data_IF_553859965626
#
_entry.id   IF_553859965626
#
_cell.length_a   1.000
_cell.length_b   1.000
_cell.length_c   1.000
_cell.angle_alpha   90.00
_cell.angle_beta   90.00
_cell.angle_gamma   90.00
#
_symmetry.space_group_name_H-M   'P 1'
#
loop_
_entity.id
_entity.type
_entity.pdbx_description
1 polymer ?
#
# COMPACT_ATOMS: atom_id res chain seq x y z
N UNK A 1 17.17 -49.48 -33.65
CA UNK A 1 18.76 -50.18 -34.65
C UNK A 1 18.24 -48.42 -35.89
N UNK A 2 19.82 -47.44 -35.80
CA UNK A 2 20.31 -46.74 -36.60
C UNK A 2 20.35 -46.85 -38.31
N UNK A 3 20.99 -46.24 -39.05
CA UNK A 3 20.97 -44.73 -39.64
C UNK A 3 20.12 -44.26 -40.95
N UNK A 4 20.68 -42.95 -41.09
CA UNK A 4 21.15 -42.14 -42.42
C UNK A 4 19.94 -41.46 -42.27
N UNK A 5 20.74 -39.71 -42.55
CA UNK A 5 21.46 -38.71 -42.77
C UNK A 5 21.25 -38.08 -44.50
N UNK A 6 20.80 -37.06 -44.10
CA UNK A 6 21.36 -35.99 -44.76
C UNK A 6 21.12 -35.36 -46.08
N UNK A 7 20.30 -34.54 -46.51
CA UNK A 7 20.66 -33.39 -47.41
C UNK A 7 19.74 -32.19 -47.47
N UNK A 8 19.90 -30.76 -46.54
CA UNK A 8 20.67 -29.90 -46.98
C UNK A 8 20.01 -28.99 -47.38
N UNK A 9 20.19 -27.19 -46.86
CA UNK A 9 19.59 -26.04 -48.11
C UNK A 9 18.36 -25.65 -47.96
N UNK A 10 17.26 -24.79 -47.43
CA UNK A 10 17.62 -23.43 -48.03
C UNK A 10 16.89 -22.28 -46.74
N UNK A 11 17.87 -21.59 -46.29
CA UNK A 11 17.49 -20.24 -45.07
C UNK A 11 16.01 -19.65 -45.79
N UNK A 12 15.42 -18.96 -44.69
CA UNK A 12 14.69 -17.80 -44.77
C UNK A 12 14.19 -17.40 -43.22
N UNK A 13 15.04 -16.35 -42.97
CA UNK A 13 14.72 -16.23 -41.26
C UNK A 13 13.46 -15.23 -40.98
N UNK A 14 12.74 -15.64 -40.23
CA UNK A 14 11.38 -14.70 -40.05
C UNK A 14 11.30 -14.95 -38.07
N UNK A 15 12.38 -14.54 -37.43
CA UNK A 15 12.37 -15.15 -35.77
C UNK A 15 12.26 -13.56 -36.07
N UNK A 16 10.51 -13.33 -35.04
CA UNK A 16 10.01 -12.17 -34.28
C UNK A 16 10.46 -12.62 -32.99
N UNK A 17 11.49 -12.00 -32.36
CA UNK A 17 11.41 -11.74 -30.77
C UNK A 17 9.89 -10.82 -30.15
N UNK A 18 9.06 -11.56 -29.63
CA UNK A 18 8.41 -10.73 -29.08
C UNK A 18 8.41 -9.74 -27.80
N UNK A 19 8.54 -8.46 -28.12
CA UNK A 19 9.36 -7.43 -27.12
C UNK A 19 8.48 -7.50 -25.97
N UNK A 20 9.10 -8.27 -24.80
CA UNK A 20 8.28 -7.90 -23.55
C UNK A 20 9.57 -7.02 -22.78
N UNK A 21 8.65 -6.08 -22.72
CA UNK A 21 9.25 -4.93 -22.21
C UNK A 21 9.46 -5.29 -20.16
N UNK A 22 9.71 -5.89 -19.64
CA UNK A 22 9.50 -5.61 -18.49
C UNK A 22 10.62 -4.77 -17.96
N UNK A 23 10.01 -3.55 -18.12
CA UNK A 23 10.36 -2.05 -17.70
C UNK A 23 10.25 -1.70 -16.80
N UNK A 24 10.83 -2.33 -15.13
CA UNK A 24 11.02 -1.74 -14.03
C UNK A 24 11.18 -0.58 -14.18
N UNK A 25 10.20 0.07 -12.93
CA UNK A 25 10.26 1.51 -12.85
C UNK A 25 12.26 1.81 -12.25
N UNK A 26 12.12 2.76 -12.97
CA UNK A 26 13.69 3.13 -12.55
C UNK A 26 13.15 4.60 -11.49
N UNK A 27 13.88 4.49 -10.75
CA UNK A 27 13.33 5.56 -9.44
C UNK A 27 15.20 6.75 -9.93
N UNK A 28 14.30 7.64 -9.93
CA UNK A 28 15.58 9.00 -10.48
C UNK A 28 16.80 8.99 -10.01
N UNK A 29 17.65 8.89 -10.14
CA UNK A 29 18.89 9.48 -9.76
C UNK A 29 19.78 10.37 -9.88
N UNK A 30 18.37 11.64 -9.70
CA UNK A 30 19.40 13.31 -9.95
C UNK A 30 18.49 14.08 -8.62
N UNK A 31 17.65 13.62 -7.59
CA UNK A 31 17.39 13.68 -6.47
C UNK A 31 17.95 13.09 -5.12
N UNK A 32 19.31 13.37 -4.80
CA UNK A 32 20.33 12.91 -3.79
C UNK A 32 19.48 12.00 -2.72
N UNK A 33 18.38 12.73 -2.57
CA UNK A 33 17.58 12.44 -1.15
C UNK A 33 15.54 12.96 -1.59
N UNK A 34 14.84 12.06 -0.59
CA UNK A 34 13.59 12.57 -0.63
C UNK A 34 13.02 13.66 0.29
N UNK A 35 12.72 14.97 -0.12
CA UNK A 35 12.22 15.93 0.45
C UNK A 35 10.81 15.61 1.65
N UNK A 36 11.09 15.51 2.48
CA UNK A 36 10.64 15.19 3.52
C UNK A 36 9.81 16.68 3.68
N UNK A 37 8.45 17.21 3.98
CA UNK A 37 7.76 18.22 3.97
C UNK A 37 8.03 18.43 5.83
N UNK A 38 8.67 19.35 5.90
CA UNK A 38 8.70 19.54 7.51
C UNK A 38 7.60 20.25 7.88
N UNK A 39 7.36 19.91 9.54
CA UNK A 39 6.28 20.41 10.27
C UNK A 39 5.06 21.35 10.43
N UNK A 40 5.99 22.44 9.48
CA UNK A 40 6.03 24.18 9.19
C UNK A 40 5.24 23.91 7.80
N UNK A 41 5.25 23.25 6.59
CA UNK A 41 4.65 23.04 5.79
C UNK A 41 3.07 21.94 5.59
N UNK A 42 2.62 22.02 6.77
CA UNK A 42 1.30 21.27 7.26
C UNK A 42 0.56 22.74 7.73
N UNK A 43 1.07 23.86 7.50
CA UNK A 43 0.08 24.92 7.51
C UNK A 43 0.18 25.91 5.76
N UNK A 44 -1.86 26.37 6.19
CA UNK A 44 -1.67 26.88 4.92
C UNK A 44 -0.85 28.71 5.06
N UNK A 45 -0.26 29.14 3.94
CA UNK A 45 -0.25 30.27 4.18
C UNK A 45 1.43 30.75 3.66
N UNK A 46 2.25 29.93 3.02
CA UNK A 46 3.59 29.80 2.42
C UNK A 46 4.13 29.74 0.79
N UNK A 47 3.26 29.99 0.15
CA UNK A 47 2.93 29.25 -0.86
C UNK A 47 2.92 28.29 -1.52
N UNK A 48 2.57 27.08 -0.35
CA UNK A 48 1.84 25.85 -0.39
C UNK A 48 0.74 25.95 -1.01
N UNK A 49 0.50 25.67 -2.07
CA UNK A 49 -1.35 25.34 -2.35
C UNK A 49 -2.17 24.72 -1.39
N UNK A 50 -3.20 25.11 -0.82
CA UNK A 50 -4.15 24.25 0.24
C UNK A 50 -4.44 22.71 0.04
N UNK A 51 -4.10 22.32 -1.76
CA UNK A 51 -4.54 20.87 -1.84
C UNK A 51 -3.20 19.87 -1.01
N UNK A 52 -2.40 20.67 -1.11
CA UNK A 52 -1.01 19.99 -0.36
C UNK A 52 -0.01 20.18 1.03
N UNK A 53 -1.22 20.90 1.69
CA UNK A 53 -1.35 20.94 3.28
C UNK A 53 -1.12 19.31 3.77
N UNK A 54 -0.36 19.38 4.50
CA UNK A 54 -0.32 18.31 5.35
C UNK A 54 -0.25 16.68 4.45
N UNK A 55 0.69 16.59 3.09
CA UNK A 55 0.83 15.76 2.22
C UNK A 55 2.04 14.97 2.67
N UNK A 56 2.69 13.96 3.15
CA UNK A 56 3.68 13.12 3.89
C UNK A 56 4.87 12.75 2.23
N UNK A 57 4.35 13.04 1.01
CA UNK A 57 5.10 12.85 0.15
C UNK A 57 4.48 13.23 -0.89
N UNK A 58 4.98 13.50 -2.07
CA UNK A 58 4.49 13.48 -3.64
C UNK A 58 5.17 12.73 -4.54
N UNK A 59 4.62 11.64 -4.89
CA UNK A 59 4.52 10.81 -5.95
C UNK A 59 4.57 11.71 -7.32
N UNK A 60 5.44 12.59 -7.87
CA UNK A 60 6.24 13.02 -9.26
C UNK A 60 6.61 11.64 -10.08
N UNK A 61 5.36 10.94 -11.04
CA UNK A 61 6.56 10.20 -12.12
C UNK A 61 6.99 11.13 -12.53
N UNK A 62 8.57 11.69 -12.80
CA UNK A 62 9.52 12.40 -13.73
C UNK A 62 9.83 11.50 -14.98
N UNK A 63 9.23 12.13 -16.05
CA UNK A 63 9.85 11.80 -17.37
C UNK A 63 11.37 12.19 -17.29
N UNK A 64 12.33 11.71 -16.38
CA UNK A 64 13.38 11.84 -16.36
C UNK A 64 14.21 12.26 -18.01
N UNK A 65 14.11 13.49 -18.37
CA UNK A 65 14.90 13.98 -19.67
C UNK A 65 14.07 14.15 -20.41
N UNK A 66 12.84 13.67 -20.59
CA UNK A 66 11.66 13.99 -21.83
C UNK A 66 10.89 15.29 -22.04
N UNK A 67 11.03 16.20 -20.75
CA UNK A 67 10.26 17.23 -20.56
C UNK A 67 10.87 18.13 -21.58
N UNK A 68 11.81 18.35 -21.72
CA UNK A 68 12.58 19.30 -22.69
C UNK A 68 12.33 18.82 -24.26
N UNK A 69 12.71 17.45 -24.39
CA UNK A 69 12.31 17.10 -25.75
C UNK A 69 11.26 17.02 -25.59
N UNK A 70 9.96 16.71 -25.48
CA UNK A 70 8.71 16.35 -25.30
C UNK A 70 8.60 17.70 -25.71
N UNK A 71 8.83 19.24 -24.90
CA UNK A 71 8.74 20.15 -25.32
C UNK A 71 9.35 20.57 -26.78
N UNK A 72 10.73 20.07 -26.86
CA UNK A 72 11.44 21.05 -27.76
C UNK A 72 10.79 19.60 -29.09
N UNK A 73 9.80 18.86 -28.88
CA UNK A 73 9.29 17.80 -30.10
C UNK A 73 7.93 18.83 -30.29
N UNK A 74 7.34 19.20 -29.58
CA UNK A 74 5.79 19.38 -29.05
C UNK A 74 6.20 21.04 -29.95
N UNK A 75 6.92 21.86 -29.71
CA UNK A 75 7.39 22.82 -30.17
C UNK A 75 7.59 22.83 -32.08
N UNK A 76 8.34 21.29 -32.62
CA UNK A 76 8.45 21.33 -33.84
C UNK A 76 7.44 21.18 -34.09
N UNK A 77 6.37 20.21 -33.56
CA UNK A 77 5.18 19.25 -34.06
C UNK A 77 4.16 20.43 -34.28
N UNK A 78 4.23 21.63 -33.38
CA UNK A 78 3.42 22.37 -33.45
C UNK A 78 3.79 23.78 -34.61
N UNK A 79 5.18 24.11 -35.08
CA UNK A 79 5.94 24.74 -36.08
C UNK A 79 5.63 24.20 -37.40
N UNK A 80 5.75 22.54 -37.14
CA UNK A 80 5.19 21.83 -38.67
C UNK A 80 3.68 21.89 -38.77
N UNK A 81 2.88 21.72 -37.88
CA UNK A 81 1.22 22.53 -37.87
C UNK A 81 1.08 23.62 -38.60
N UNK A 82 1.81 24.88 -37.57
CA UNK A 82 1.54 26.35 -38.40
C UNK A 82 2.23 26.55 -39.54
N UNK A 83 2.96 25.53 -40.36
CA UNK A 83 2.99 26.04 -41.64
C UNK A 83 2.48 24.91 -42.42
N UNK A 84 1.72 24.01 -41.94
CA UNK A 84 0.92 23.35 -42.79
C UNK A 84 -0.63 24.03 -43.15
N UNK A 85 -0.92 24.55 -41.92
CA UNK A 85 -2.05 25.41 -41.23
C UNK A 85 -2.14 26.43 -41.90
N UNK A 86 -1.16 27.64 -42.29
CA UNK A 86 -0.89 28.88 -42.70
C UNK A 86 -1.23 29.76 -41.60
N UNK A 87 -0.23 29.85 -40.27
CA UNK A 87 0.03 30.55 -39.46
C UNK A 87 -1.15 29.45 -37.56
N UNK A 88 -0.58 29.87 -36.38
CA UNK A 88 -0.84 29.43 -35.41
C UNK A 88 -2.44 29.87 -34.73
N UNK A 89 -2.43 31.41 -35.41
CA UNK A 89 -4.32 31.45 -35.24
C UNK A 89 -4.96 30.67 -36.22
N UNK A 90 -4.32 29.89 -36.98
CA UNK A 90 -5.86 28.91 -37.61
C UNK A 90 -5.75 27.53 -37.23
N UNK A 91 -5.81 27.35 -36.05
CA UNK A 91 -5.93 25.62 -35.70
C UNK A 91 -6.16 26.60 -34.23
N UNK A 92 -6.35 25.24 -33.41
CA UNK A 92 -6.84 25.20 -31.70
C UNK A 92 -6.19 23.56 -31.58
N UNK A 93 -5.70 23.58 -30.65
CA UNK A 93 -5.44 22.34 -30.09
C UNK A 93 -6.06 21.93 -29.05
N UNK A 94 -6.93 21.04 -29.19
CA UNK A 94 -7.96 20.39 -28.08
C UNK A 94 -7.38 19.59 -27.47
N UNK A 95 -6.78 19.38 -26.22
CA UNK A 95 -6.74 18.36 -25.34
C UNK A 95 -4.85 18.41 -24.92
N UNK A 96 -4.86 18.85 -24.22
CA UNK A 96 -3.31 19.00 -23.50
C UNK A 96 -3.47 17.74 -22.44
N UNK A 97 -3.04 16.61 -22.45
CA UNK A 97 -2.49 15.69 -21.91
C UNK A 97 -2.91 16.10 -20.67
N UNK A 98 -3.95 15.72 -19.97
CA UNK A 98 -3.69 15.21 -18.23
C UNK A 98 -3.26 14.06 -17.88
N UNK A 99 -1.39 14.21 -18.52
CA UNK A 99 -1.07 12.72 -17.42
C UNK A 99 -0.97 13.00 -16.48
N UNK A 100 -1.17 13.91 -15.84
CA UNK A 100 -0.61 14.45 -14.63
C UNK A 100 -1.85 14.11 -13.24
N UNK A 101 -2.25 13.07 -13.29
CA UNK A 101 -3.44 12.45 -12.16
C UNK A 101 -2.80 12.06 -11.01
N UNK A 102 -2.20 13.67 -9.98
CA UNK A 102 -1.64 13.80 -9.03
C UNK A 102 -3.06 13.58 -7.95
N UNK A 103 -3.18 12.34 -7.14
CA UNK A 103 -3.58 12.30 -6.37
C UNK A 103 -2.91 12.78 -5.10
N UNK A 104 -2.87 13.58 -4.49
CA UNK A 104 -2.60 13.76 -3.15
C UNK A 104 -3.32 12.89 -2.16
N UNK A 105 -2.18 11.86 -1.60
CA UNK A 105 -2.69 10.67 -0.26
C UNK A 105 -1.12 10.94 0.87
N UNK A 106 -2.23 10.42 2.21
CA UNK A 106 -1.27 10.04 3.26
C UNK A 106 -0.97 8.79 3.08
N UNK A 107 0.23 8.48 3.30
CA UNK A 107 0.85 7.55 3.75
C UNK A 107 1.24 7.57 5.21
N UNK A 108 1.33 6.29 5.65
CA UNK A 108 2.25 6.32 7.37
C UNK A 108 3.48 6.93 6.81
N UNK A 109 3.87 7.45 8.49
CA UNK A 109 5.10 7.92 8.39
C UNK A 109 6.15 6.74 8.91
N UNK A 110 5.65 5.43 8.88
CA UNK A 110 6.56 4.19 9.17
C UNK A 110 7.06 3.86 7.49
N UNK A 111 6.21 4.60 6.03
CA UNK A 111 6.70 4.50 4.87
C UNK A 111 8.01 4.88 4.40
N UNK A 112 8.73 3.51 3.78
CA UNK A 112 9.72 3.83 2.75
C UNK A 112 9.52 3.72 1.01
N UNK A 113 9.26 4.58 0.90
CA UNK A 113 8.52 4.83 -0.77
C UNK A 113 9.51 4.52 -1.83
N UNK A 114 10.80 4.04 -1.77
CA UNK A 114 11.53 3.18 -2.43
C UNK A 114 11.50 1.26 -2.19
N UNK A 115 10.45 1.27 -1.46
CA UNK A 115 10.16 -0.34 -1.23
C UNK A 115 9.44 -0.70 -2.20
N UNK A 116 9.59 -1.58 -3.27
CA UNK A 116 8.72 -2.14 -4.19
C UNK A 116 7.80 -3.02 -3.78
N UNK A 117 7.90 -3.74 -2.61
CA UNK A 117 7.21 -4.72 -1.94
C UNK A 117 6.46 -4.94 -0.75
N UNK A 118 6.48 -3.45 -0.39
CA UNK A 118 5.67 -3.30 0.10
C UNK A 118 3.73 -2.74 0.24
N UNK A 119 3.41 -2.79 1.40
CA UNK A 119 1.71 -2.95 1.07
C UNK A 119 1.62 -1.76 0.10
N UNK A 120 2.60 -0.23 0.48
CA UNK A 120 2.49 0.80 0.03
C UNK A 120 2.13 0.83 -1.21
N UNK A 121 3.10 0.17 -2.20
CA UNK A 121 3.12 0.00 -3.58
C UNK A 121 1.93 -0.47 -4.29
N UNK A 122 1.07 -1.24 -3.35
CA UNK A 122 -0.14 -2.09 -3.85
C UNK A 122 -1.44 -0.69 -3.95
N UNK A 123 -1.26 -0.18 -2.68
CA UNK A 123 -1.74 0.86 -2.21
C UNK A 123 -1.76 2.03 -3.51
N UNK A 124 -0.91 2.54 -4.24
CA UNK A 124 -0.22 3.18 -4.93
C UNK A 124 -1.32 2.34 -6.20
N UNK A 125 -1.04 1.18 -6.38
CA UNK A 125 -1.54 0.67 -8.08
C UNK A 125 -3.19 0.70 -7.68
N UNK A 126 -3.49 0.30 -6.59
CA UNK A 126 -4.90 0.49 -6.48
C UNK A 126 -5.64 2.06 -6.96
N UNK A 127 -4.64 3.16 -6.36
CA UNK A 127 -5.40 4.58 -6.82
C UNK A 127 -4.65 4.89 -8.20
N UNK A 128 -3.66 4.53 -8.76
CA UNK A 128 -3.67 4.54 -9.90
C UNK A 128 -4.36 3.76 -10.95
N UNK A 129 -5.09 2.74 -10.88
CA UNK A 129 -5.81 2.13 -11.20
C UNK A 129 -7.16 2.49 -11.60
N UNK A 130 -7.52 3.63 -10.65
CA UNK A 130 -8.72 4.49 -10.89
C UNK A 130 -8.66 5.90 -12.14
N UNK A 131 -6.96 6.16 -11.08
CA UNK A 131 -6.99 7.48 -11.95
C UNK A 131 -7.04 7.32 -13.53
N UNK A 132 -6.38 5.67 -13.46
CA UNK A 132 -6.18 6.03 -15.56
C UNK A 132 -7.64 5.37 -15.94
N UNK A 133 -8.28 4.93 -15.65
CA UNK A 133 -9.49 4.49 -16.15
C UNK A 133 -10.42 5.93 -16.38
N UNK A 134 -10.31 6.96 -15.19
CA UNK A 134 -11.47 7.91 -15.09
C UNK A 134 -10.69 8.78 -15.99
N UNK A 135 -9.31 8.99 -16.43
CA UNK A 135 -9.00 10.07 -17.43
C UNK A 135 -8.95 9.23 -18.68
N UNK A 136 -9.21 7.88 -19.23
CA UNK A 136 -9.53 7.18 -20.22
C UNK A 136 -11.03 7.34 -20.43
N UNK A 137 -11.73 7.42 -19.58
CA UNK A 137 -13.33 7.46 -19.92
C UNK A 137 -13.82 8.84 -20.22
N UNK A 138 -13.04 10.07 -19.24
CA UNK A 138 -13.33 11.18 -19.42
C UNK A 138 -12.75 11.74 -20.95
N UNK A 139 -11.55 11.23 -21.80
CA UNK A 139 -10.95 11.44 -23.10
C UNK A 139 -12.12 10.71 -23.98
N UNK A 140 -12.61 9.42 -23.73
CA UNK A 140 -13.76 9.21 -24.56
C UNK A 140 -15.12 9.83 -24.65
N UNK A 141 -15.34 10.70 -23.20
CA UNK A 141 -16.81 11.69 -23.47
C UNK A 141 -16.53 12.75 -23.99
N UNK A 142 -14.57 13.31 -24.06
CA UNK A 142 -14.39 15.11 -24.81
C UNK A 142 -14.31 14.31 -26.05
N UNK A 143 -13.68 13.29 -26.76
CA UNK A 143 -13.78 12.45 -28.12
C UNK A 143 -15.14 12.71 -28.90
N UNK A 144 -15.19 14.20 -29.37
CA UNK A 144 -16.40 14.81 -30.67
C UNK A 144 -16.68 13.75 -31.65
N UNK A 145 -15.40 13.32 -32.13
CA UNK A 145 -15.38 12.36 -33.50
C UNK A 145 -15.79 10.72 -32.79
N UNK A 146 -16.28 10.36 -31.61
CA UNK A 146 -16.58 9.31 -31.29
C UNK A 146 -17.72 9.18 -31.08
N UNK A 147 -19.11 8.48 -31.33
CA UNK A 147 -20.38 8.67 -31.64
C UNK A 147 -21.11 8.31 -30.09
N UNK A 148 -21.63 8.51 -29.83
CA UNK A 148 -22.02 8.91 -28.07
C UNK A 148 -22.04 7.45 -27.74
N UNK A 149 -23.01 6.68 -28.02
CA UNK A 149 -23.09 5.34 -27.89
C UNK A 149 -22.20 4.44 -28.07
N UNK A 150 -20.75 4.36 -28.96
CA UNK A 150 -19.54 4.03 -28.71
C UNK A 150 -18.87 4.26 -27.59
N UNK A 151 -18.61 5.85 -26.99
CA UNK A 151 -18.23 6.56 -25.90
C UNK A 151 -18.69 5.97 -24.57
N UNK A 152 -20.02 5.68 -24.56
CA UNK A 152 -20.70 5.24 -23.33
C UNK A 152 -19.91 3.32 -23.40
N UNK A 153 -20.27 2.63 -24.59
CA UNK A 153 -19.53 1.30 -24.43
C UNK A 153 -18.38 1.52 -24.10
N UNK A 154 -17.39 2.03 -24.61
CA UNK A 154 -16.15 1.88 -24.03
C UNK A 154 -15.46 2.39 -22.84
N UNK A 155 -16.57 3.43 -22.43
CA UNK A 155 -16.44 4.04 -21.02
C UNK A 155 -16.68 2.66 -19.98
N UNK A 156 -17.63 2.07 -20.56
CA UNK A 156 -18.26 0.70 -19.75
C UNK A 156 -17.06 -0.39 -19.50
N UNK A 157 -16.59 -0.58 -20.50
CA UNK A 157 -15.21 -1.47 -20.58
C UNK A 157 -14.21 -1.34 -20.08
N UNK A 158 -14.02 0.13 -20.04
CA UNK A 158 -13.10 0.50 -18.90
C UNK A 158 -13.07 0.41 -17.31
N UNK A 159 -14.07 0.86 -16.98
CA UNK A 159 -15.07 1.25 -15.65
C UNK A 159 -15.21 -0.77 -15.20
N UNK A 160 -15.34 -1.61 -16.27
CA UNK A 160 -15.36 -3.13 -15.99
C UNK A 160 -13.67 -3.45 -16.03
N UNK A 161 -13.01 -3.57 -16.46
CA UNK A 161 -11.17 -3.48 -16.46
C UNK A 161 -10.92 -2.98 -15.30
N UNK A 162 -10.74 -1.91 -15.11
CA UNK A 162 -10.55 -1.03 -14.02
C UNK A 162 -11.17 -1.83 -12.04
N UNK A 163 -12.56 -2.55 -12.25
CA UNK A 163 -12.95 -2.68 -11.24
C UNK A 163 -12.61 -3.98 -10.94
N UNK A 164 -12.22 -4.82 -12.21
CA UNK A 164 -11.43 -6.70 -11.99
C UNK A 164 -9.94 -5.98 -11.58
N UNK A 165 -9.36 -5.11 -11.97
CA UNK A 165 -7.95 -4.80 -11.27
C UNK A 165 -8.15 -4.39 -9.63
N UNK A 166 -9.26 -4.06 -9.66
CA UNK A 166 -8.89 -3.31 -8.27
C UNK A 166 -9.54 -4.41 -6.97
N UNK A 167 -10.40 -5.44 -7.46
CA UNK A 167 -11.30 -6.28 -7.00
C UNK A 167 -9.59 -7.47 -6.36
N UNK A 168 -8.91 -7.68 -7.37
CA UNK A 168 -7.78 -8.19 -7.49
C UNK A 168 -6.75 -7.67 -6.37
N UNK A 169 -6.36 -6.87 -6.34
CA UNK A 169 -5.77 -5.82 -5.06
C UNK A 169 -6.50 -5.71 -4.10
N UNK A 170 -7.69 -5.81 -3.92
CA UNK A 170 -8.57 -6.08 -2.49
C UNK A 170 -8.21 -7.36 -2.17
N UNK A 171 -8.32 -8.31 -2.96
CA UNK A 171 -8.32 -9.83 -2.42
C UNK A 171 -6.87 -9.89 -2.04
N UNK A 172 -5.72 -9.37 -2.77
CA UNK A 172 -4.07 -9.07 -2.29
C UNK A 172 -3.87 -8.75 -1.04
N UNK A 173 -4.68 -7.51 -0.49
CA UNK A 173 -4.57 -6.67 0.36
C UNK A 173 -5.26 -7.76 1.58
N UNK A 174 -6.04 -8.12 1.49
CA UNK A 174 -6.95 -8.70 2.36
C UNK A 174 -6.15 -10.36 2.81
N UNK A 175 -5.59 -10.96 1.80
CA UNK A 175 -4.51 -11.79 2.19
C UNK A 175 -3.18 -11.18 2.76
N UNK A 176 -2.94 -10.05 2.88
CA UNK A 176 -1.57 -9.52 3.11
C UNK A 176 -1.71 -9.38 4.81
N UNK A 177 -3.50 -8.59 4.99
CA UNK A 177 -3.93 -8.48 6.31
C UNK A 177 -4.12 -9.68 7.39
N UNK A 178 -4.29 -10.66 6.64
CA UNK A 178 -4.70 -11.54 7.19
C UNK A 178 -3.34 -12.68 7.67
N UNK A 179 -2.50 -12.96 6.76
CA UNK A 179 -1.04 -13.41 7.03
C UNK A 179 -0.55 -12.22 8.19
N UNK A 180 -0.81 -10.88 7.84
CA UNK A 180 0.23 -10.14 9.19
C UNK A 180 -0.52 -10.29 10.41
N UNK A 181 -2.12 -10.38 10.07
CA UNK A 181 -2.50 -10.69 11.88
C UNK A 181 -2.18 -11.76 12.10
N UNK A 182 -1.99 -13.27 11.78
CA UNK A 182 -1.51 -14.34 12.27
C UNK A 182 0.08 -14.06 13.09
N UNK A 183 0.81 -13.50 11.99
CA UNK A 183 2.09 -12.92 12.79
C UNK A 183 2.54 -11.90 13.90
N UNK A 184 1.40 -10.88 13.84
CA UNK A 184 1.23 -10.13 15.15
C UNK A 184 0.79 -10.80 16.31
N UNK A 185 -0.67 -11.53 16.04
CA UNK A 185 -0.56 -12.55 17.26
C UNK A 185 0.76 -13.61 18.22
N UNK A 186 0.86 -14.14 16.91
CA UNK A 186 2.14 -14.97 17.28
C UNK A 186 3.40 -14.38 18.04
N UNK A 187 3.57 -12.75 17.33
CA UNK A 187 4.49 -11.97 18.28
C UNK A 187 4.25 -11.56 19.10
N UNK A 188 3.04 -11.35 19.73
CA UNK A 188 2.38 -10.79 20.87
C UNK A 188 2.05 -11.36 22.28
N UNK A 189 2.46 -13.15 21.67
CA UNK A 189 2.11 -14.24 22.42
C UNK A 189 3.69 -14.55 22.58
N UNK A 190 4.14 -14.73 24.15
CA UNK A 190 5.09 -15.72 24.40
C UNK A 190 4.94 -17.03 23.49
N UNK A 191 6.51 -17.16 23.28
CA UNK A 191 6.65 -18.76 22.46
C UNK A 191 6.58 -19.72 23.19
N UNK A 192 5.61 -21.11 22.40
CA UNK A 192 4.75 -22.18 23.24
C UNK A 192 5.69 -22.80 24.21
N UNK A 193 5.79 -23.40 25.26
CA UNK A 193 6.60 -24.77 26.00
C UNK A 193 7.17 -25.42 25.35
N UNK A 194 8.74 -25.65 25.65
CA UNK A 194 9.03 -26.94 24.26
C UNK A 194 9.22 -28.17 25.15
N UNK A 195 8.71 -28.49 25.98
CA UNK A 195 8.66 -29.74 26.70
C UNK A 195 7.54 -29.63 28.25
N UNK A 196 7.60 -31.44 28.55
CA UNK A 196 6.62 -31.17 29.69
C UNK A 196 7.66 -30.62 31.16
N UNK A 197 8.30 -30.24 30.77
CA UNK A 197 9.52 -29.81 32.07
C UNK A 197 9.29 -28.35 32.03
N UNK A 198 9.31 -27.65 30.85
CA UNK A 198 8.63 -26.08 30.40
C UNK A 198 7.22 -26.13 31.21
N UNK A 199 6.22 -27.08 30.72
CA UNK A 199 4.89 -27.34 30.65
C UNK A 199 5.10 -27.02 32.61
N UNK A 200 5.28 -27.84 32.87
CA UNK A 200 5.03 -28.39 34.55
C UNK A 200 6.09 -26.83 35.46
N UNK A 201 6.97 -26.35 34.98
CA UNK A 201 7.36 -25.14 35.64
C UNK A 201 6.55 -24.13 35.23
N UNK A 202 5.53 -23.63 34.21
CA UNK A 202 4.62 -22.79 34.08
C UNK A 202 3.18 -23.16 34.48
N UNK A 203 3.29 -24.42 35.13
CA UNK A 203 1.57 -24.68 35.88
C UNK A 203 2.47 -24.47 37.19
N UNK A 204 3.28 -24.57 37.82
CA UNK A 204 4.07 -24.32 39.27
C UNK A 204 4.08 -22.63 39.91
N UNK A 205 4.45 -21.81 38.73
CA UNK A 205 4.39 -20.98 38.81
C UNK A 205 2.75 -20.05 38.65
N UNK A 206 2.65 -20.74 38.08
CA UNK A 206 0.96 -20.40 38.73
C UNK A 206 -0.04 -20.53 39.51
N UNK A 207 0.48 -21.33 40.29
CA UNK A 207 -0.23 -22.15 40.92
C UNK A 207 0.86 -21.30 42.21
N UNK A 208 1.43 -21.00 42.13
CA UNK A 208 2.55 -19.94 43.30
C UNK A 208 1.10 -18.66 43.24
N UNK A 209 1.50 -18.10 41.87
CA UNK A 209 0.89 -16.46 41.79
C UNK A 209 -0.30 -16.98 42.34
N UNK A 210 -1.33 -18.01 42.42
CA UNK A 210 -2.84 -18.04 42.77
C UNK A 210 -2.95 -18.39 44.18
N UNK A 211 -1.64 -18.99 44.82
CA UNK A 211 -1.04 -18.78 46.24
C UNK A 211 -1.10 -17.50 47.23
N UNK A 212 -0.67 -16.41 46.16
CA UNK A 212 -0.27 -15.46 46.91
C UNK A 212 -1.65 -14.19 47.24
N UNK A 213 -1.60 -13.75 48.42
CA UNK A 213 -2.49 -12.67 48.77
C UNK A 213 -2.87 -11.52 47.61
N UNK A 214 -4.03 -11.18 47.38
CA UNK A 214 -4.44 -9.94 46.80
C UNK A 214 -3.70 -8.75 46.62
N UNK A 215 -3.21 -8.47 47.83
CA UNK A 215 -2.22 -7.45 48.02
C UNK A 215 -1.10 -7.38 47.88
N UNK A 216 -0.49 -8.78 47.31
CA UNK A 216 0.97 -9.10 46.90
C UNK A 216 0.85 -8.68 45.57
N UNK A 217 -0.29 -8.99 44.76
CA UNK A 217 -0.04 -9.24 43.69
C UNK A 217 0.62 -7.54 42.84
N UNK A 218 -0.22 -6.88 43.06
CA UNK A 218 0.59 -5.53 42.57
C UNK A 218 2.12 -4.82 42.34
N UNK A 219 2.91 -5.63 43.73
CA UNK A 219 4.44 -5.77 43.82
C UNK A 219 5.08 -6.80 42.90
N UNK A 220 4.75 -8.12 42.71
CA UNK A 220 5.06 -9.03 41.76
C UNK A 220 4.62 -8.50 40.61
N UNK A 221 3.57 -8.02 40.22
CA UNK A 221 3.45 -7.16 38.80
C UNK A 221 4.48 -6.52 38.25
N UNK A 222 4.91 -5.47 39.67
CA UNK A 222 5.77 -4.28 39.55
C UNK A 222 7.63 -4.70 38.96
N UNK A 223 7.72 -6.39 39.66
CA UNK A 223 8.83 -6.74 39.41
C UNK A 223 8.85 -7.67 37.97
N UNK A 224 7.77 -8.02 37.54
CA UNK A 224 7.75 -8.36 35.90
C UNK A 224 7.19 -7.51 35.04
N UNK A 225 6.79 -6.11 35.08
CA UNK A 225 7.15 -4.92 34.72
C UNK A 225 8.66 -4.26 34.58
N UNK A 226 9.26 -4.46 36.00
CA UNK A 226 11.08 -4.23 35.40
C UNK A 226 11.28 -4.75 34.86
N UNK A 227 11.10 -6.22 34.66
CA UNK A 227 12.12 -7.22 33.88
C UNK A 227 12.50 -8.26 34.76
N UNK A 228 12.34 -8.13 36.60
CA UNK A 228 13.04 -8.69 37.53
C UNK A 228 12.40 -10.33 37.40
N UNK A 229 11.49 -10.68 37.08
CA UNK A 229 10.63 -11.85 37.06
C UNK A 229 9.82 -12.59 35.59
N UNK A 230 11.06 -12.32 34.45
CA UNK A 230 10.27 -12.74 33.16
C UNK A 230 9.58 -14.01 32.48
N UNK A 231 10.43 -14.97 33.44
CA UNK A 231 10.39 -16.53 33.40
C UNK A 231 8.65 -16.92 33.82
N UNK A 232 8.09 -15.91 35.12
CA UNK A 232 7.49 -16.19 35.50
C UNK A 232 6.47 -15.03 34.63
N UNK A 233 6.48 -14.46 34.37
CA UNK A 233 5.95 -13.63 32.71
C UNK A 233 5.25 -14.18 32.22
N UNK A 234 6.54 -15.48 31.53
CA UNK A 234 5.89 -16.24 30.29
C UNK A 234 5.18 -17.25 30.72
N UNK A 235 5.20 -17.89 32.10
CA UNK A 235 4.47 -18.72 32.26
C UNK A 235 3.03 -18.17 32.70
N UNK A 236 2.91 -16.76 33.36
CA UNK A 236 1.50 -16.56 33.62
C UNK A 236 0.82 -16.17 32.38
N UNK A 237 1.49 -15.96 31.26
CA UNK A 237 0.87 -15.83 29.82
C UNK A 237 0.49 -17.12 28.82
N UNK A 238 1.41 -18.35 29.22
CA UNK A 238 1.35 -19.43 27.87
C UNK A 238 0.20 -20.15 28.53
N UNK A 239 -0.32 -20.07 29.83
CA UNK A 239 -0.90 -21.07 30.09
C UNK A 239 -2.29 -20.76 29.55
N UNK A 240 -3.79 -22.31 29.63
CA UNK A 240 -5.08 -21.68 29.05
C UNK A 240 -5.69 -21.29 29.74
N UNK A 241 -5.30 -21.54 31.35
CA UNK A 241 -6.77 -21.09 32.22
C UNK A 241 -6.72 -19.44 32.31
N UNK A 242 -7.62 -18.95 33.10
CA UNK A 242 -7.73 -17.16 33.21
C UNK A 242 -6.75 -17.35 34.92
N UNK A 243 -5.84 -15.57 34.52
CA UNK A 243 -5.10 -15.33 35.64
C UNK A 243 -6.01 -14.89 36.96
N UNK A 244 -6.03 -15.50 38.36
CA UNK A 244 -6.44 -15.29 39.51
C UNK A 244 -6.63 -13.48 39.78
N UNK A 245 -7.75 -13.07 40.50
CA UNK A 245 -7.89 -11.89 41.05
C UNK A 245 -8.06 -10.66 39.92
N UNK A 246 -8.71 -11.24 38.70
CA UNK A 246 -8.19 -10.28 37.23
C UNK A 246 -6.91 -9.87 37.13
N UNK A 247 -5.97 -10.13 37.42
CA UNK A 247 -4.79 -9.45 37.40
C UNK A 247 -4.21 -9.78 35.55
N UNK A 248 -5.13 -10.16 34.78
CA UNK A 248 -5.22 -10.54 33.17
C UNK A 248 -4.15 -9.42 32.21
N UNK A 249 -5.43 -8.19 32.48
CA UNK A 249 -4.77 -7.06 32.12
C UNK A 249 -3.16 -6.64 32.22
N UNK A 250 -3.23 -6.67 33.55
CA UNK A 250 -1.78 -5.66 34.12
C UNK A 250 0.05 -7.45 33.77
N UNK A 251 -0.83 -8.37 33.25
CA UNK A 251 0.42 -8.90 32.71
C UNK A 251 0.69 -9.52 31.52
N UNK A 252 -0.26 -8.88 30.73
CA UNK A 252 -0.41 -8.33 29.19
C UNK A 252 0.17 -7.03 29.10
N UNK A 253 -0.01 -6.38 29.92
CA UNK A 253 0.37 -5.16 29.94
C UNK A 253 2.16 -5.25 30.36
N UNK A 254 2.95 -5.98 31.03
CA UNK A 254 4.05 -6.57 31.82
C UNK A 254 4.92 -6.99 30.44
N UNK A 255 3.97 -7.82 29.77
CA UNK A 255 4.80 -8.41 28.78
C UNK A 255 4.65 -7.54 27.51
N UNK A 256 4.20 -6.65 26.72
CA UNK A 256 4.24 -5.63 26.28
C UNK A 256 5.38 -4.82 26.61
N UNK A 257 5.77 -4.49 27.95
CA UNK A 257 6.77 -4.09 28.10
C UNK A 257 8.17 -4.37 28.15
N UNK A 258 7.92 -5.72 28.61
CA UNK A 258 9.00 -6.66 28.37
C UNK A 258 9.75 -7.16 26.98
N UNK A 259 8.81 -6.92 26.11
CA UNK A 259 9.12 -7.02 24.57
C UNK A 259 9.74 -5.57 24.03
N UNK A 260 8.92 -5.00 24.91
CA UNK A 260 10.08 -2.91 24.52
C UNK A 260 10.85 -3.08 24.59
N UNK A 261 11.71 -3.45 26.14
CA UNK A 261 12.94 -3.79 26.36
C UNK A 261 13.86 -5.12 25.39
N UNK A 262 13.57 -5.89 25.75
CA UNK A 262 14.13 -6.91 25.17
C UNK A 262 14.06 -6.86 23.29
N UNK A 263 13.05 -6.35 22.35
CA UNK A 263 12.52 -6.13 21.43
C UNK A 263 12.12 -5.31 20.66
N UNK A 264 12.49 -4.42 21.34
CA UNK A 264 11.92 -2.88 20.86
C UNK A 264 11.91 -2.27 19.65
N UNK A 265 12.90 -2.73 18.98
CA UNK A 265 12.72 -2.62 17.12
C UNK A 265 11.94 -3.10 16.84
N UNK A 266 12.04 -4.83 17.13
CA UNK A 266 11.04 -5.68 16.28
C UNK A 266 9.71 -5.09 16.63
N UNK A 267 9.04 -4.67 17.65
CA UNK A 267 7.81 -4.31 18.22
C UNK A 267 7.58 -3.18 17.68
N UNK A 268 8.50 -2.24 17.28
CA UNK A 268 8.26 -1.07 16.54
C UNK A 268 8.22 -1.69 15.00
N UNK A 269 8.79 -2.42 14.60
CA UNK A 269 8.53 -2.67 12.97
C UNK A 269 7.46 -3.60 12.87
N UNK A 270 6.51 -4.32 13.60
CA UNK A 270 5.31 -4.93 14.08
C UNK A 270 4.50 -3.54 13.65
N UNK A 271 3.80 -2.78 14.65
CA UNK A 271 3.43 -1.95 14.63
C UNK A 271 3.62 -0.69 13.92
N UNK A 272 4.93 -0.56 13.13
CA UNK A 272 4.78 0.13 11.81
C UNK A 272 3.99 -0.54 10.82
N UNK A 273 4.34 -1.83 10.53
CA UNK A 273 3.49 -2.69 9.56
C UNK A 273 2.03 -2.57 9.91
N UNK A 274 1.76 -2.95 10.90
CA UNK A 274 0.27 -2.65 11.28
C UNK A 274 -0.47 -1.82 10.62
N UNK A 275 0.18 -0.31 10.47
CA UNK A 275 -0.31 0.79 10.21
C UNK A 275 -0.65 0.85 8.64
N UNK A 276 0.82 0.48 7.97
CA UNK A 276 0.54 0.02 6.66
C UNK A 276 -0.36 -0.83 6.19
N UNK A 277 -0.80 -2.12 6.86
CA UNK A 277 -1.88 -2.54 6.61
C UNK A 277 -3.09 -2.29 6.31
N UNK A 278 -3.21 -1.42 7.51
CA UNK A 278 -4.61 -1.10 7.64
C UNK A 278 -5.25 -0.13 6.88
N UNK A 279 -3.43 0.79 6.46
CA UNK A 279 -3.95 2.23 5.49
C UNK A 279 -4.19 1.32 4.24
N UNK A 280 -3.29 -0.06 3.48
CA UNK A 280 -4.02 -0.52 2.22
C UNK A 280 -5.17 -0.88 2.19
N UNK A 281 -5.82 -1.57 3.52
CA UNK A 281 -7.12 -1.91 3.49
C UNK A 281 -8.04 -1.25 3.20
N UNK A 282 -7.72 0.05 4.03
CA UNK A 282 -8.99 0.98 4.10
C UNK A 282 -8.44 1.80 2.26
N UNK A 283 -7.33 2.22 1.79
CA UNK A 283 -7.31 2.67 0.21
C UNK A 283 -7.74 1.76 -0.84
N UNK A 284 -7.78 0.04 -0.87
CA UNK A 284 -7.91 -0.75 -1.61
C UNK A 284 -9.82 -0.63 -1.49
N UNK A 285 -10.57 -0.16 0.08
CA UNK A 285 -11.87 -0.13 0.36
C UNK A 285 -12.34 0.90 -0.91
N UNK A 286 -11.55 2.13 -0.45
CA UNK A 286 -12.32 3.23 -0.65
C UNK A 286 -11.96 3.06 -2.33
N UNK A 287 -11.31 2.56 -2.85
CA UNK A 287 -10.96 2.22 -4.71
C UNK A 287 -11.96 1.54 -4.98
N UNK A 288 -12.38 0.21 -4.18
CA UNK A 288 -13.41 -0.07 -5.06
C UNK A 288 -14.98 0.32 -4.65
N UNK A 289 -15.18 1.16 -3.76
CA UNK A 289 -16.21 1.91 -3.47
C UNK A 289 -16.39 3.48 -5.07
N UNK A 290 -15.62 3.62 -5.13
CA UNK A 290 -14.94 4.76 -6.60
C UNK A 290 -15.44 4.07 -7.65
N UNK A 291 -15.35 3.14 -7.87
CA UNK A 291 -15.56 2.51 -8.89
C UNK A 291 -16.76 2.41 -9.53
N UNK A 292 -17.67 3.11 -10.34
CA UNK A 292 -19.10 2.45 -11.06
C UNK A 292 -19.22 1.14 -11.44
N UNK A 293 -20.04 0.16 -10.50
CA UNK A 293 -20.42 -0.57 -11.20
C UNK A 293 -21.99 -0.88 -11.61
N UNK A 294 -22.04 -1.79 -12.71
CA UNK A 294 -23.73 -1.73 -12.90
C UNK A 294 -24.09 -2.24 -12.40
N UNK A 295 -24.15 -3.25 -11.27
CA UNK A 295 -24.98 -3.96 -10.37
C UNK A 295 -24.73 -3.49 -8.89
N UNK A 296 -24.12 -2.33 -8.71
CA UNK A 296 -24.25 -1.48 -7.54
C UNK A 296 -25.69 -0.79 -7.36
N UNK A 297 -26.20 -1.50 -6.53
CA UNK A 297 -27.68 -0.62 -5.50
C UNK A 297 -27.49 0.68 -5.57
N UNK A 298 -27.87 1.34 -6.20
CA UNK A 298 -27.73 3.50 -6.03
C UNK A 298 -27.52 3.27 -4.63
N UNK A 299 -26.32 3.93 -3.83
CA UNK A 299 -26.17 3.89 -2.44
C UNK A 299 -27.49 5.11 -2.42
N UNK A 300 -28.13 4.81 -1.36
CA UNK A 300 -28.81 6.21 -1.23
C UNK A 300 -28.19 7.41 -0.36
N UNK A 301 -27.99 8.33 -0.91
CA UNK A 301 -27.31 9.62 -0.43
C UNK A 301 -27.36 9.44 0.69
N UNK A 302 -26.31 9.68 1.76
CA UNK A 302 -26.37 10.08 3.19
C UNK A 302 -26.57 11.14 3.17
N UNK A 303 -27.50 11.06 3.66
CA UNK A 303 -27.93 12.76 4.40
C UNK A 303 -27.35 12.95 5.61
N UNK A 304 -26.08 14.24 5.67
CA UNK A 304 -25.24 14.65 6.62
C UNK A 304 -26.82 15.31 7.22
N UNK A 305 -26.90 14.80 8.14
CA UNK A 305 -27.79 15.81 9.34
C UNK A 305 -26.77 16.79 9.92
N UNK A 306 -27.17 17.99 9.82
CA UNK A 306 -26.22 19.56 9.47
C UNK A 306 -27.08 19.49 11.25
#
# INVERSE_FOLDING_TARGET
MSPSRVALLLACALAAPGCVSTTNPVFNSSVAEPYLYSEYENQPGLGVPDTLVGATGEVRYCQAGLPQLVKARQEQAYAAIARTCGGKDRYVLRGEMISDATLPWRAPASCNPNHNTDEIHKGALALMTIATAQARVHRYQRDVRIAAPVAVEESDKVWTAAAESADQIAIEAQAIHDEFTAYERAFYLPPPAKDAVEQLADQEARQWLASQHPDQLPAIIRQMIDGDLPSLLIAALRAPFPLPHNIGPQVSAAWLAHLGRTQGEALQRVKDRRERVDWLKMITLQVATAIPRKNQPAVAPVRRVA
#
